data_IF_704829960131
#
_entry.id   IF_704829960131
#
_cell.length_a   1.000
_cell.length_b   1.000
_cell.length_c   1.000
_cell.angle_alpha   90.00
_cell.angle_beta   90.00
_cell.angle_gamma   90.00
#
_symmetry.space_group_name_H-M   'P 1'
#
loop_
_entity.id
_entity.type
_entity.pdbx_description
1 polymer ?
#
# COMPACT_ATOMS: atom_id res chain seq x y z
N UNK A 1 -67.96 -1.65 -5.90
CA UNK A 1 -67.12 -0.95 -5.45
C UNK A 1 -65.54 -1.43 -4.63
N UNK A 2 -64.86 -2.12 -4.37
CA UNK A 2 -64.19 -2.62 -3.75
C UNK A 2 -63.06 -3.17 -4.24
N UNK A 3 -62.37 -3.01 -5.26
CA UNK A 3 -61.23 -3.61 -5.99
C UNK A 3 -60.52 -3.09 -6.13
N UNK A 4 -60.13 -1.40 -5.56
CA UNK A 4 -59.00 -0.59 -6.07
C UNK A 4 -58.14 -0.27 -5.10
N UNK A 5 -58.34 -0.61 -3.33
CA UNK A 5 -57.96 -0.12 -2.27
C UNK A 5 -56.88 -1.53 -2.07
N UNK A 6 -56.96 -2.86 -2.29
CA UNK A 6 -55.97 -3.70 -2.14
C UNK A 6 -54.97 -3.76 -3.13
N UNK A 7 -54.85 -3.20 -4.43
CA UNK A 7 -53.36 -3.24 -5.51
C UNK A 7 -52.59 -2.07 -4.74
N UNK A 8 -53.15 -1.11 -4.07
CA UNK A 8 -52.02 0.12 -3.85
C UNK A 8 -51.00 -0.54 -2.27
N UNK A 9 -51.99 -1.15 -2.09
CA UNK A 9 -51.17 -1.44 -0.71
C UNK A 9 -50.05 -2.64 -0.54
N UNK A 10 -50.59 -3.53 -1.90
CA UNK A 10 -48.97 -4.61 -2.21
C UNK A 10 -48.16 -3.50 -2.79
N UNK A 11 -48.44 -3.21 -3.39
CA UNK A 11 -47.14 -1.84 -3.91
C UNK A 11 -46.12 -0.91 -2.99
N UNK A 12 -46.81 -1.25 -1.99
CA UNK A 12 -46.19 -0.19 -1.09
C UNK A 12 -45.15 -1.00 -0.15
N UNK A 13 -45.60 -1.84 -0.47
CA UNK A 13 -44.40 -3.56 0.62
C UNK A 13 -43.37 -3.41 -0.25
N UNK A 14 -43.21 -3.49 -1.31
CA UNK A 14 -42.59 -4.02 -2.34
C UNK A 14 -41.28 -2.95 -2.34
N UNK A 15 -41.60 -1.31 -2.29
CA UNK A 15 -40.42 -0.68 -2.14
C UNK A 15 -39.97 -0.54 -1.25
N UNK A 16 -40.53 -1.08 -0.14
CA UNK A 16 -39.62 -0.96 1.43
C UNK A 16 -38.63 -2.27 1.91
N UNK A 17 -39.31 -3.65 0.92
CA UNK A 17 -37.83 -4.31 0.96
C UNK A 17 -36.63 -4.13 0.59
N UNK A 18 -36.58 -3.06 -1.13
CA UNK A 18 -35.46 -3.16 -1.86
C UNK A 18 -34.55 -2.01 -1.04
N UNK A 19 -34.79 -1.70 -0.19
CA UNK A 19 -34.10 -0.04 0.94
C UNK A 19 -33.15 -1.01 1.78
N UNK A 20 -33.57 -1.77 2.50
CA UNK A 20 -33.33 -2.79 3.61
C UNK A 20 -31.85 -3.38 3.11
N UNK A 21 -31.76 -4.24 1.69
CA UNK A 21 -30.49 -4.74 1.21
C UNK A 21 -29.12 -3.55 0.56
N UNK A 22 -29.50 -2.11 1.22
CA UNK A 22 -28.24 -1.46 0.33
C UNK A 22 -27.74 -0.85 1.49
N UNK A 23 -28.11 -1.32 2.95
CA UNK A 23 -27.53 -1.14 4.31
C UNK A 23 -26.76 -1.91 4.47
N UNK A 24 -25.85 -2.74 3.88
CA UNK A 24 -24.65 -3.35 4.25
C UNK A 24 -23.81 -3.35 4.09
N UNK A 25 -23.23 -2.32 2.56
CA UNK A 25 -22.27 -1.34 2.97
C UNK A 25 -21.16 -0.47 4.06
N UNK A 26 -21.09 -1.67 5.00
CA UNK A 26 -19.89 -0.88 5.33
C UNK A 26 -18.63 -0.71 5.05
N UNK A 27 -18.54 0.73 4.87
CA UNK A 27 -17.28 1.13 4.20
C UNK A 27 -16.04 0.82 4.96
N UNK A 28 -15.75 -0.55 4.60
CA UNK A 28 -14.03 -0.96 5.63
C UNK A 28 -13.41 0.21 5.76
N UNK A 29 -13.12 0.19 6.80
CA UNK A 29 -12.65 1.50 7.61
C UNK A 29 -10.60 0.67 7.23
N UNK A 30 -10.79 0.83 5.80
CA UNK A 30 -9.54 0.47 4.82
C UNK A 30 -8.23 1.60 4.92
N UNK A 31 -7.54 1.75 5.37
CA UNK A 31 -6.02 2.38 4.89
C UNK A 31 -6.35 3.21 4.49
N UNK A 32 -6.24 4.27 5.69
CA UNK A 32 -6.62 5.49 4.55
C UNK A 32 -5.83 5.88 3.60
N UNK A 33 -6.67 6.58 2.52
CA UNK A 33 -6.52 6.86 1.09
C UNK A 33 -4.92 7.34 0.62
N UNK A 34 -4.08 7.83 1.86
CA UNK A 34 -2.91 8.47 1.43
C UNK A 34 -2.05 6.83 1.36
N UNK A 35 -2.45 6.44 2.15
CA UNK A 35 -1.84 4.76 2.51
C UNK A 35 -1.69 3.56 1.17
N UNK A 36 -2.86 4.01 0.61
CA UNK A 36 -3.10 2.84 -0.55
C UNK A 36 -1.93 2.72 -1.56
N UNK A 37 -1.34 4.07 -2.23
CA UNK A 37 -0.21 4.04 -3.23
C UNK A 37 0.80 2.92 -2.58
N UNK A 38 1.39 2.59 -0.94
CA UNK A 38 2.32 1.47 -0.75
C UNK A 38 2.08 0.04 -1.23
N UNK A 39 0.66 -0.17 -0.47
CA UNK A 39 0.05 -1.55 -0.85
C UNK A 39 -0.27 -1.73 -2.55
N UNK A 40 -0.70 -0.70 -2.91
CA UNK A 40 -0.89 -1.00 -4.68
C UNK A 40 0.52 -1.15 -5.15
N UNK A 41 1.63 -0.86 -4.91
CA UNK A 41 2.65 -0.71 -4.98
C UNK A 41 3.59 -2.34 -4.87
N UNK A 42 3.35 -2.58 -3.54
CA UNK A 42 3.62 -3.03 -2.96
C UNK A 42 2.99 -4.80 -4.11
N UNK A 43 1.65 -4.78 -4.59
CA UNK A 43 1.12 -5.99 -5.11
C UNK A 43 1.52 -5.81 -6.43
N UNK A 44 1.78 -4.88 -7.30
CA UNK A 44 2.14 -5.12 -8.31
C UNK A 44 3.49 -5.17 -9.13
N UNK A 45 3.49 -6.09 -9.93
CA UNK A 45 4.98 -6.32 -10.91
C UNK A 45 5.03 -5.14 -11.74
N UNK A 46 5.51 -3.96 -11.31
CA UNK A 46 5.70 -2.56 -12.05
C UNK A 46 6.58 -3.12 -13.45
N UNK A 47 5.81 -2.48 -14.14
CA UNK A 47 6.15 -2.15 -15.82
C UNK A 47 4.58 -1.51 -16.14
N UNK A 48 3.63 -0.87 -15.61
CA UNK A 48 2.09 -1.05 -16.18
C UNK A 48 2.08 0.66 -16.26
N UNK A 49 2.79 1.31 -16.56
CA UNK A 49 2.59 2.74 -16.82
C UNK A 49 2.00 3.31 -15.56
N UNK A 50 1.77 3.27 -14.52
CA UNK A 50 1.46 3.48 -13.36
C UNK A 50 2.44 4.54 -12.58
N UNK A 51 3.64 3.86 -12.42
CA UNK A 51 4.54 3.88 -11.69
C UNK A 51 6.08 4.11 -12.08
N UNK A 52 6.73 4.55 -12.09
CA UNK A 52 8.18 4.79 -12.36
C UNK A 52 9.26 4.40 -11.42
N UNK A 53 10.48 4.31 -11.41
CA UNK A 53 11.34 3.62 -10.57
C UNK A 53 12.76 4.81 -10.45
N UNK A 54 13.11 5.34 -9.74
CA UNK A 54 14.72 6.21 -9.53
C UNK A 54 15.65 4.87 -9.53
N UNK A 55 16.96 5.21 -10.56
CA UNK A 55 18.00 4.64 -10.74
C UNK A 55 18.57 4.45 -9.30
N UNK A 56 19.07 5.07 -8.22
CA UNK A 56 19.48 5.02 -6.85
C UNK A 56 19.03 4.21 -6.21
N UNK A 57 19.52 3.35 -5.48
CA UNK A 57 19.45 2.39 -4.57
C UNK A 57 19.53 3.34 -2.83
N UNK A 58 18.30 2.87 -2.44
CA UNK A 58 18.30 3.88 -0.86
C UNK A 58 18.43 2.13 0.31
N UNK A 59 19.49 1.85 1.43
CA UNK A 59 19.13 0.99 2.13
C UNK A 59 19.02 1.86 3.41
N UNK A 60 17.33 0.68 4.00
CA UNK A 60 17.22 1.38 5.38
C UNK A 60 17.31 0.45 6.24
N UNK A 61 17.66 0.79 7.82
CA UNK A 61 17.20 -0.34 8.93
C UNK A 61 16.55 0.28 9.24
N UNK A 62 15.48 -0.44 9.91
CA UNK A 62 14.48 0.12 11.14
C UNK A 62 14.71 -0.22 12.69
N UNK A 63 14.48 0.62 13.19
CA UNK A 63 14.72 0.58 14.63
C UNK A 63 14.20 -0.71 15.63
N UNK A 64 13.35 -1.07 15.24
CA UNK A 64 12.66 -2.21 15.67
C UNK A 64 12.62 -3.53 14.27
N UNK A 65 13.34 -4.74 15.31
CA UNK A 65 13.74 -5.65 14.28
C UNK A 65 12.67 -5.97 14.07
N UNK A 66 11.40 -6.63 14.26
CA UNK A 66 10.17 -7.05 14.18
C UNK A 66 9.86 -6.46 12.47
N UNK A 67 10.17 -4.79 12.46
CA UNK A 67 9.63 -4.24 10.78
C UNK A 67 10.79 -4.66 9.91
N UNK A 68 11.88 -4.63 10.05
CA UNK A 68 12.91 -5.50 9.25
C UNK A 68 12.44 -7.14 9.03
N UNK A 69 12.36 -7.65 10.24
CA UNK A 69 11.54 -8.67 9.93
C UNK A 69 10.47 -9.31 9.26
N UNK A 70 9.55 -8.57 8.92
CA UNK A 70 8.18 -8.42 8.41
C UNK A 70 8.33 -8.08 6.67
N UNK A 71 9.63 -7.13 6.85
CA UNK A 71 10.03 -6.67 5.22
C UNK A 71 10.73 -7.43 4.72
N UNK A 72 11.09 -9.07 5.65
CA UNK A 72 12.11 -9.36 5.32
C UNK A 72 11.84 -10.28 3.64
N UNK A 73 12.13 -10.20 2.39
CA UNK A 73 11.93 -10.98 0.96
C UNK A 73 12.83 -10.94 0.22
N UNK A 74 13.60 -12.04 -0.21
CA UNK A 74 13.93 -12.18 -1.49
C UNK A 74 13.44 -11.61 -2.84
N UNK A 75 14.20 -10.72 -3.67
CA UNK A 75 13.78 -10.38 -4.81
C UNK A 75 13.00 -11.34 -5.50
N UNK A 76 12.63 -12.64 -5.69
CA UNK A 76 11.92 -13.84 -6.08
C UNK A 76 10.85 -13.51 -5.62
N UNK A 77 10.62 -13.79 -4.20
CA UNK A 77 9.95 -13.78 -3.20
C UNK A 77 8.10 -12.84 -3.30
N UNK A 78 8.82 -11.01 -3.61
CA UNK A 78 8.50 -9.94 -3.50
C UNK A 78 7.90 -10.37 -5.05
N UNK A 79 8.67 -10.35 -6.35
CA UNK A 79 7.96 -10.93 -7.38
C UNK A 79 7.22 -11.68 -7.49
N UNK A 80 6.86 -12.95 -7.06
CA UNK A 80 6.19 -13.71 -6.98
C UNK A 80 4.42 -12.88 -6.23
N UNK A 81 5.09 -12.13 -5.04
CA UNK A 81 3.36 -11.73 -4.29
C UNK A 81 3.30 -10.68 -5.53
N UNK A 82 3.76 -9.89 -5.95
CA UNK A 82 3.26 -8.78 -6.66
C UNK A 82 3.21 -9.57 -8.53
N UNK A 83 3.17 -10.77 -8.60
CA UNK A 83 2.65 -11.40 -9.66
C UNK A 83 1.29 -11.26 -9.40
N UNK A 84 1.18 -12.19 -8.04
CA UNK A 84 -0.47 -12.79 -7.65
C UNK A 84 -1.24 -11.71 -7.60
N UNK A 85 -0.85 -10.79 -7.19
CA UNK A 85 -1.38 -9.64 -6.82
C UNK A 85 -2.35 -9.03 -5.59
N UNK A 86 -2.28 -10.33 -4.74
CA UNK A 86 -3.31 -10.02 -3.67
C UNK A 86 -2.49 -10.16 -2.40
N UNK A 87 -3.14 -10.06 -1.34
CA UNK A 87 -2.31 -9.41 -0.25
C UNK A 87 -2.69 -10.90 0.60
N UNK A 88 -3.70 -11.61 0.56
CA UNK A 88 -2.95 -12.97 0.92
C UNK A 88 -2.05 -13.71 0.59
N UNK A 89 -1.24 -13.31 -0.30
CA UNK A 89 -0.17 -14.16 -0.68
C UNK A 89 1.19 -13.61 0.23
N UNK A 90 0.87 -12.72 0.76
CA UNK A 90 2.21 -11.95 1.70
C UNK A 90 1.72 -12.98 3.21
N UNK A 91 3.27 -13.36 3.45
CA UNK A 91 3.29 -13.53 4.57
C UNK A 91 2.55 -13.02 5.71
N UNK A 92 2.05 -13.69 6.75
CA UNK A 92 1.14 -12.79 8.22
C UNK A 92 1.17 -11.69 8.51
N UNK A 93 2.93 -11.39 8.89
CA UNK A 93 3.71 -10.48 9.66
C UNK A 93 3.56 -9.57 8.44
N UNK A 94 3.80 -9.35 7.17
CA UNK A 94 4.14 -8.52 6.23
C UNK A 94 3.60 -6.99 6.14
N UNK A 95 1.78 -7.13 6.48
CA UNK A 95 1.03 -6.37 6.59
C UNK A 95 1.87 -4.95 7.95
N UNK A 96 2.73 -5.49 8.59
CA UNK A 96 3.32 -4.76 10.12
C UNK A 96 4.35 -4.04 9.23
N UNK A 97 5.25 -4.72 8.28
CA UNK A 97 6.39 -3.62 7.65
C UNK A 97 5.49 -2.72 6.73
N UNK A 98 4.93 -3.45 5.81
CA UNK A 98 3.95 -2.03 4.48
C UNK A 98 3.09 -0.81 5.45
N UNK A 99 2.53 -1.17 7.04
CA UNK A 99 1.91 0.06 7.33
C UNK A 99 3.30 0.72 7.78
N UNK A 100 4.39 0.61 8.27
CA UNK A 100 5.80 0.84 8.61
C UNK A 100 6.05 2.21 7.21
N UNK A 101 6.14 1.15 5.73
CA UNK A 101 6.43 1.91 4.95
C UNK A 101 5.47 2.88 4.31
N UNK A 102 4.42 2.66 4.57
CA UNK A 102 3.11 3.68 4.60
C UNK A 102 3.11 5.10 5.39
N UNK A 103 3.62 4.48 6.87
CA UNK A 103 3.61 5.36 7.63
C UNK A 103 4.82 6.67 7.07
N UNK A 104 6.12 6.16 6.50
CA UNK A 104 6.67 7.04 5.93
C UNK A 104 6.71 7.82 4.80
N UNK A 105 5.79 6.93 4.14
CA UNK A 105 4.88 7.45 2.62
C UNK A 105 4.31 9.20 3.38
N UNK A 106 3.09 8.83 4.20
CA UNK A 106 2.48 10.10 5.03
C UNK A 106 2.97 10.65 5.48
N UNK A 107 3.94 10.58 6.32
CA UNK A 107 5.36 11.77 6.66
C UNK A 107 5.84 12.75 5.70
N UNK A 108 6.78 11.90 4.65
CA UNK A 108 7.52 12.31 3.77
C UNK A 108 7.55 12.40 2.23
N UNK A 109 6.58 12.37 2.12
CA UNK A 109 5.79 11.99 0.82
C UNK A 109 7.22 11.29 -0.31
N UNK A 110 7.55 10.39 0.36
CA UNK A 110 8.22 9.47 -0.22
C UNK A 110 7.83 7.90 -0.23
N UNK A 111 7.61 7.25 -1.46
CA UNK A 111 7.18 6.19 -2.30
C UNK A 111 8.37 4.91 -2.14
N UNK A 112 7.93 4.17 -1.03
CA UNK A 112 9.38 3.20 -1.43
C UNK A 112 9.19 1.57 -2.28
N UNK A 113 10.02 1.47 -3.11
CA UNK A 113 9.44 0.19 -3.46
C UNK A 113 10.74 -0.80 -3.65
N UNK A 114 10.28 -1.87 -2.64
CA UNK A 114 11.45 -3.02 -1.97
C UNK A 114 11.70 -3.84 -3.33
N UNK A 115 13.10 -3.69 -3.22
CA UNK A 115 13.62 -4.49 -4.31
C UNK A 115 14.03 -5.85 -3.70
N UNK A 116 14.69 -5.53 -2.29
CA UNK A 116 15.24 -7.30 -1.36
C UNK A 116 15.03 -6.60 -0.15
N UNK A 117 15.19 -7.56 0.56
CA UNK A 117 15.28 -7.36 2.55
C UNK A 117 15.97 -8.68 2.92
N UNK A 118 16.44 -8.51 4.06
CA UNK A 118 17.19 -9.77 5.00
C UNK A 118 16.97 -8.63 6.34
N UNK A 119 17.15 -9.31 7.31
CA UNK A 119 17.15 -9.08 8.84
C UNK A 119 17.73 -7.92 9.29
N UNK A 120 19.08 -7.21 8.65
CA UNK A 120 19.69 -6.15 9.04
C UNK A 120 19.17 -5.06 8.36
N UNK A 121 18.88 -5.10 6.94
CA UNK A 121 18.20 -4.41 6.16
C UNK A 121 17.28 -4.30 4.60
N UNK A 122 17.16 -3.65 4.07
CA UNK A 122 16.16 -3.82 3.43
C UNK A 122 15.93 -2.96 1.78
N UNK A 123 16.45 -2.80 0.79
CA UNK A 123 16.73 -2.06 -0.12
C UNK A 123 15.61 -1.53 -1.28
N UNK A 124 15.64 -0.45 -1.41
CA UNK A 124 13.95 0.06 -1.86
C UNK A 124 14.85 1.32 -3.40
N UNK A 125 13.91 1.47 -4.30
CA UNK A 125 13.94 2.54 -5.34
C UNK A 125 12.39 3.61 -4.60
N UNK A 126 13.17 4.70 -5.21
CA UNK A 126 11.75 5.84 -4.91
C UNK A 126 10.67 5.34 -5.95
N UNK A 127 9.37 5.42 -5.96
CA UNK A 127 8.26 4.86 -6.96
C UNK A 127 7.99 5.94 -6.75
N UNK A 128 7.44 7.01 -8.11
CA UNK A 128 6.71 8.05 -8.68
C UNK A 128 5.78 7.80 -9.73
N UNK A 129 5.12 8.64 -9.94
CA UNK A 129 4.12 8.50 -11.12
C UNK A 129 4.88 8.93 -12.55
N UNK A 130 4.82 8.39 -13.48
CA UNK A 130 5.26 8.92 -14.58
C UNK A 130 4.86 9.79 -15.33
N UNK A 131 3.89 10.58 -14.65
CA UNK A 131 3.17 12.25 -15.07
C UNK A 131 3.98 13.42 -14.00
N UNK A 132 4.59 12.46 -12.90
CA UNK A 132 5.18 13.46 -11.77
C UNK A 132 6.93 13.58 -12.36
N UNK A 133 7.14 14.61 -12.17
CA UNK A 133 9.06 14.56 -11.97
C UNK A 133 9.45 13.50 -11.56
N UNK A 134 10.90 12.89 -11.94
CA UNK A 134 11.82 11.77 -11.09
C UNK A 134 11.61 12.52 -9.89
N UNK A 135 11.91 12.10 -8.58
CA UNK A 135 11.98 12.51 -7.62
C UNK A 135 13.39 13.02 -6.99
N UNK A 136 13.71 13.67 -6.21
CA UNK A 136 15.48 14.22 -5.89
C UNK A 136 15.60 13.05 -4.66
N UNK A 137 16.29 12.24 -5.03
CA UNK A 137 16.51 10.91 -4.52
C UNK A 137 17.81 12.09 -3.23
N UNK A 138 18.11 12.55 -2.96
CA UNK A 138 19.51 13.24 -2.02
C UNK A 138 18.17 13.78 -1.10
N UNK A 139 17.12 14.56 -1.22
CA UNK A 139 15.87 15.15 -0.71
C UNK A 139 15.60 14.19 -0.07
N UNK A 140 14.63 12.91 -0.72
CA UNK A 140 14.27 12.00 -0.27
C UNK A 140 14.97 11.20 0.87
N UNK A 141 16.34 10.78 0.85
CA UNK A 141 17.06 10.25 1.31
C UNK A 141 17.20 11.07 2.95
N UNK A 142 17.26 12.39 2.40
CA UNK A 142 17.30 13.14 3.39
C UNK A 142 16.35 13.40 4.96
N UNK A 143 14.90 13.15 3.97
CA UNK A 143 13.86 13.28 5.01
C UNK A 143 13.96 11.99 5.51
N UNK A 144 13.69 10.80 4.74
CA UNK A 144 13.53 9.45 5.66
C UNK A 144 14.98 8.86 6.61
N UNK A 145 15.85 9.44 6.47
CA UNK A 145 16.89 8.87 7.43
C UNK A 145 17.26 9.72 8.50
N UNK A 146 16.29 10.76 8.48
CA UNK A 146 16.09 11.93 9.78
C UNK A 146 14.24 11.12 10.59
N UNK A 147 13.99 10.24 10.02
CA UNK A 147 12.71 9.67 10.54
C UNK A 147 13.57 8.89 11.71
N UNK A 148 12.48 9.16 13.21
CA UNK A 148 13.27 8.49 14.54
C UNK A 148 12.49 7.01 14.55
N UNK A 149 12.16 6.16 13.51
CA UNK A 149 12.26 4.78 13.38
C UNK A 149 13.38 4.03 12.83
N UNK A 150 14.14 5.04 11.95
CA UNK A 150 15.38 4.44 10.91
C UNK A 150 16.54 4.75 12.22
N UNK A 151 16.96 3.57 11.79
CA UNK A 151 18.23 3.49 12.87
C UNK A 151 19.79 3.21 11.69
N UNK A 152 19.95 2.77 10.87
CA UNK A 152 20.64 3.32 9.90
C UNK A 152 19.61 3.26 8.10
N UNK A 153 20.70 4.09 7.41
CA UNK A 153 20.35 4.39 6.36
C UNK A 153 21.69 5.42 5.27
N UNK A 154 21.59 3.88 4.38
CA UNK A 154 22.71 4.65 3.60
C UNK A 154 22.30 4.89 1.81
N UNK A 155 23.00 5.42 1.10
CA UNK A 155 22.34 5.86 -0.54
C UNK A 155 23.60 5.20 -1.33
N UNK A 156 23.14 4.38 -2.53
CA UNK A 156 24.06 3.76 -2.78
C UNK A 156 23.55 3.93 -3.99
N UNK A 157 24.59 4.93 -5.03
CA UNK A 157 24.53 5.62 -6.61
C UNK A 157 25.59 4.56 -7.09
N UNK A 158 25.01 3.73 -7.68
CA UNK A 158 25.53 2.73 -8.98
C UNK A 158 25.91 3.98 -10.08
#
# INVERSE_FOLDING_TARGET
MLSFFALKILRRSLIFASLVVLAGCNPQAGIDDAAQPVYQIDQLQLPTGSWALTSSVIQLSFCRDRINEALMAERDELNRWRLIGEQSAFPKNRREGLDQLAYLFQQHDVLLYQLSGNFGAQWYRLAYRPNQPEPNVIEAFAKIGRDSRICFSSLDDE
#
